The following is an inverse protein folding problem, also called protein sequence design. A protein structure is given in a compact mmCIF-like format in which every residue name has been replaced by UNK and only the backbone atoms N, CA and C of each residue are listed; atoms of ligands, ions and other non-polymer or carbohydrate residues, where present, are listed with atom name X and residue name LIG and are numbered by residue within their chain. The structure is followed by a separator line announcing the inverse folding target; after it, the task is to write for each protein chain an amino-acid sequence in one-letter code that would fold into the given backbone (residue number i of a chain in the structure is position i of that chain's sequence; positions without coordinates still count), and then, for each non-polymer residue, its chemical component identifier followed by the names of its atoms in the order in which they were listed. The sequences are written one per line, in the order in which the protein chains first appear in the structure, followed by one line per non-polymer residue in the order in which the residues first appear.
data_IF_402098034820
#
_entry.id   IF_402098034820
#
_cell.length_a   1.000
_cell.length_b   1.000
_cell.length_c   1.000
_cell.angle_alpha   90.00
_cell.angle_beta   90.00
_cell.angle_gamma   90.00
#
_symmetry.space_group_name_H-M   'P 1'
#
loop_
_entity.id
_entity.type
_entity.pdbx_description
1 polymer ?
#
# COMPACT_ATOMS: atom_id res chain seq x y z
N UNK A 1 5.07 1.69 -23.80
CA UNK A 1 5.61 1.16 -22.59
C UNK A 1 4.52 1.08 -21.15
N UNK A 2 3.47 1.94 -21.38
CA UNK A 2 2.64 1.79 -20.90
C UNK A 2 1.81 1.18 -20.91
N UNK A 3 1.68 -0.33 -22.28
CA UNK A 3 0.78 -0.94 -23.17
C UNK A 3 0.14 -2.15 -22.10
N UNK A 4 0.87 -2.19 -20.85
CA UNK A 4 -0.02 -3.34 -20.45
C UNK A 4 -1.62 -3.14 -20.25
N UNK A 5 -1.97 -2.13 -20.18
CA UNK A 5 -3.43 -2.45 -20.45
C UNK A 5 -4.19 -1.07 -21.23
N UNK A 6 -3.05 -0.65 -22.29
CA UNK A 6 -3.56 0.65 -22.71
C UNK A 6 -4.35 0.13 -24.26
N UNK A 7 -4.03 -1.42 -24.52
CA UNK A 7 -4.37 -1.83 -25.53
C UNK A 7 -5.24 -2.79 -24.89
N UNK A 8 -5.92 -3.15 -25.54
CA UNK A 8 -7.40 -4.48 -24.48
C UNK A 8 -6.61 -5.27 -24.40
N UNK A 9 -6.30 -6.05 -23.67
CA UNK A 9 -6.74 -7.59 -22.85
C UNK A 9 -6.37 -8.21 -21.89
N UNK A 10 -5.41 -7.76 -20.91
CA UNK A 10 -4.59 -8.58 -19.58
C UNK A 10 -5.74 -8.58 -18.65
N UNK A 11 -5.50 -9.86 -18.71
CA UNK A 11 -5.92 -10.62 -17.47
C UNK A 11 -4.94 -10.74 -15.95
N UNK A 12 -5.43 -9.85 -14.87
CA UNK A 12 -4.53 -9.28 -14.09
C UNK A 12 -5.79 -10.17 -12.61
N UNK A 13 -4.82 -11.61 -12.28
CA UNK A 13 -5.11 -11.71 -10.95
C UNK A 13 -4.51 -11.25 -9.52
N UNK A 14 -4.67 -10.69 -8.53
CA UNK A 14 -5.20 -9.88 -7.37
C UNK A 14 -5.07 -11.16 -6.44
N UNK A 15 -4.13 -11.29 -5.40
CA UNK A 15 -4.23 -12.05 -3.98
C UNK A 15 -3.58 -11.45 -3.01
N UNK A 16 -4.01 -11.42 -2.17
CA UNK A 16 -3.98 -10.79 -0.44
C UNK A 16 -4.59 -11.67 0.54
N UNK A 17 -3.38 -11.94 1.37
CA UNK A 17 -4.02 -12.65 2.65
C UNK A 17 -3.40 -11.76 3.83
N UNK A 18 -3.55 -10.57 3.96
CA UNK A 18 -2.77 -9.61 5.00
C UNK A 18 -4.22 -9.30 5.84
N UNK A 19 -5.19 -9.66 5.23
CA UNK A 19 -6.25 -9.81 6.46
C UNK A 19 -7.52 -10.50 5.83
N UNK A 20 -7.55 -11.11 6.70
CA UNK A 20 -8.09 -13.12 5.38
C UNK A 20 -7.37 -13.43 5.00
N UNK A 21 -8.37 -13.77 3.73
CA UNK A 21 -7.98 -13.90 2.04
C UNK A 21 -8.86 -12.93 1.44
N UNK A 22 -8.22 -12.50 0.31
CA UNK A 22 -9.12 -11.47 -1.01
C UNK A 22 -8.11 -12.26 -2.00
N UNK A 23 -9.19 -12.94 -3.26
CA UNK A 23 -8.49 -13.34 -4.81
C UNK A 23 -9.73 -12.33 -5.56
N UNK A 24 -9.12 -12.23 -6.46
CA UNK A 24 -10.25 -11.71 -7.96
C UNK A 24 -9.41 -11.75 -8.74
N UNK A 25 -10.15 -11.67 -10.38
CA UNK A 25 -9.92 -10.92 -11.53
C UNK A 25 -10.18 -9.91 -11.79
N UNK A 26 -8.84 -8.65 -11.93
CA UNK A 26 -9.32 -7.45 -12.04
C UNK A 26 -11.05 -6.91 -13.15
N UNK A 27 -11.49 -6.44 -12.72
CA UNK A 27 -12.50 -5.88 -13.63
C UNK A 27 -14.17 -6.90 -12.69
N UNK A 28 -13.80 -7.79 -12.27
CA UNK A 28 -14.64 -8.75 -11.75
C UNK A 28 -14.61 -8.35 -10.20
N UNK A 29 -15.68 -8.71 -9.20
CA UNK A 29 -16.07 -8.68 -7.64
C UNK A 29 -14.88 -9.50 -7.20
N UNK A 30 -14.38 -9.29 -5.73
CA UNK A 30 -13.53 -9.94 -4.72
C UNK A 30 -14.38 -11.29 -4.35
N UNK A 31 -13.80 -12.38 -4.05
CA UNK A 31 -13.76 -13.31 -2.83
C UNK A 31 -12.81 -13.18 -1.40
N UNK A 32 -13.45 -13.11 -0.77
CA UNK A 32 -13.29 -12.51 1.05
C UNK A 32 -13.52 -13.82 1.57
N UNK A 33 -12.58 -14.32 2.04
CA UNK A 33 -12.51 -15.20 3.72
C UNK A 33 -11.85 -14.43 4.51
N UNK A 34 -12.77 -14.33 5.62
CA UNK A 34 -12.71 -13.17 6.79
C UNK A 34 -12.09 -14.17 7.97
N UNK A 35 -12.33 -15.77 7.69
CA UNK A 35 -11.89 -16.69 8.69
C UNK A 35 -10.42 -17.00 8.71
N UNK A 36 -9.67 -16.26 9.81
CA UNK A 36 -8.42 -16.69 10.10
C UNK A 36 -8.12 -17.80 10.15
N UNK A 37 -8.68 -18.96 10.35
CA UNK A 37 -8.70 -20.33 10.30
C UNK A 37 -8.98 -21.23 8.64
N UNK A 38 -9.62 -20.78 8.25
CA UNK A 38 -10.06 -21.23 7.01
C UNK A 38 -9.20 -20.55 5.43
N UNK A 39 -8.97 -19.40 5.79
CA UNK A 39 -8.21 -18.42 4.60
C UNK A 39 -7.47 -19.14 3.81
N UNK A 40 -6.43 -19.80 4.68
CA UNK A 40 -5.19 -20.49 3.97
C UNK A 40 -5.72 -21.40 3.13
N UNK A 41 -6.34 -22.73 3.39
CA UNK A 41 -7.11 -23.95 2.80
C UNK A 41 -8.15 -23.24 1.48
N UNK A 42 -8.69 -22.19 1.48
CA UNK A 42 -9.81 -22.17 0.62
C UNK A 42 -8.72 -20.65 -0.30
N UNK A 43 -7.50 -20.70 0.27
CA UNK A 43 -6.94 -19.66 -0.88
C UNK A 43 -6.88 -20.20 -2.70
N UNK A 44 -6.43 -21.39 -2.37
CA UNK A 44 -6.59 -21.91 -3.97
C UNK A 44 -7.48 -22.44 -4.87
N UNK A 45 -8.53 -23.15 -3.61
CA UNK A 45 -10.01 -23.51 -4.31
C UNK A 45 -10.48 -22.08 -4.74
N UNK A 46 -10.14 -20.56 -4.06
CA UNK A 46 -11.00 -19.22 -4.05
C UNK A 46 -10.38 -18.78 -5.50
N UNK A 47 -8.94 -18.97 -5.50
CA UNK A 47 -8.51 -18.71 -6.82
C UNK A 47 -8.98 -19.60 -8.28
N UNK A 48 -9.08 -20.83 -8.14
CA UNK A 48 -9.44 -21.38 -9.35
C UNK A 48 -11.11 -21.32 -9.63
N UNK A 49 -11.71 -20.44 -8.39
CA UNK A 49 -13.25 -19.97 -8.58
C UNK A 49 -12.88 -19.24 -9.09
N UNK A 50 -12.28 -18.04 -8.74
CA UNK A 50 -12.59 -16.26 -9.31
C UNK A 50 -11.82 -16.67 -10.68
N UNK A 51 -11.16 -17.24 -11.04
CA UNK A 51 -10.59 -17.25 -12.55
C UNK A 51 -12.06 -18.48 -13.50
N UNK A 52 -12.40 -19.49 -12.76
CA UNK A 52 -13.54 -20.22 -13.68
C UNK A 52 -14.65 -18.88 -13.63
N UNK A 53 -15.04 -17.83 -12.53
CA UNK A 53 -16.15 -17.21 -12.68
C UNK A 53 -15.88 -15.90 -13.52
N UNK A 54 -14.82 -15.65 -13.37
CA UNK A 54 -14.58 -14.89 -15.20
C UNK A 54 -14.26 -14.95 -16.45
N UNK A 55 -14.81 -16.74 -16.67
CA UNK A 55 -14.97 -17.67 -17.90
C UNK A 55 -13.53 -17.30 -18.56
N UNK A 56 -12.39 -17.14 -17.53
CA UNK A 56 -10.71 -17.70 -17.73
C UNK A 56 -10.29 -19.15 -17.61
N UNK A 57 -9.50 -18.96 -17.71
CA UNK A 57 -8.38 -20.56 -17.50
C UNK A 57 -7.38 -20.13 -17.31
N UNK A 58 -6.46 -20.83 -15.91
CA UNK A 58 -5.24 -20.17 -15.38
C UNK A 58 -4.09 -19.54 -17.00
N UNK A 59 -3.94 -20.18 -17.80
CA UNK A 59 -3.74 -20.03 -18.99
C UNK A 59 -3.60 -18.57 -19.52
N UNK A 60 -5.00 -17.90 -19.19
CA UNK A 60 -5.39 -16.74 -19.77
C UNK A 60 -5.03 -15.59 -19.40
N UNK A 61 -4.25 -15.50 -17.68
CA UNK A 61 -3.78 -14.73 -16.64
C UNK A 61 -2.41 -14.33 -17.22
N UNK A 62 -2.63 -13.25 -17.64
CA UNK A 62 -1.23 -12.41 -17.88
C UNK A 62 -0.04 -11.75 -16.79
N UNK A 63 -0.50 -11.62 -15.41
CA UNK A 63 -0.15 -11.41 -14.12
C UNK A 63 -0.61 -11.32 -13.41
N UNK A 64 -0.02 -11.59 -12.20
CA UNK A 64 -0.66 -11.82 -10.90
C UNK A 64 0.26 -10.44 -9.86
N UNK A 65 -0.64 -9.76 -9.00
CA UNK A 65 -0.43 -9.04 -7.98
C UNK A 65 -0.65 -9.70 -6.99
N UNK A 66 0.00 -9.61 -5.55
CA UNK A 66 0.19 -10.06 -4.47
C UNK A 66 0.49 -8.91 -3.52
N UNK A 67 -0.53 -9.06 -2.44
CA UNK A 67 -0.14 -7.83 -1.30
C UNK A 67 0.86 -8.83 -0.90
N UNK A 68 2.04 -8.00 -0.15
CA UNK A 68 2.91 -8.13 0.73
C UNK A 68 3.42 -7.46 1.73
N UNK A 69 1.75 -7.35 2.49
CA UNK A 69 1.25 -6.44 4.19
C UNK A 69 1.99 -5.18 4.26
N UNK A 70 1.49 -4.67 5.17
CA UNK A 70 1.91 -5.14 6.48
C UNK A 70 0.82 -5.82 7.27
N UNK A 71 1.01 -7.35 7.65
CA UNK A 71 0.31 -7.80 8.25
C UNK A 71 1.08 -9.09 9.02
N UNK A 72 -0.32 -9.67 9.98
CA UNK A 72 1.06 -11.00 10.85
C UNK A 72 1.28 -11.98 9.75
N UNK A 73 1.87 -12.47 10.39
CA UNK A 73 3.25 -13.57 9.23
C UNK A 73 2.33 -14.73 9.20
N UNK A 74 1.67 -15.10 9.14
CA UNK A 74 0.81 -16.71 9.24
C UNK A 74 0.03 -16.79 7.99
N UNK A 75 -1.04 -15.81 7.65
CA UNK A 75 -1.97 -15.59 6.39
C UNK A 75 -0.95 -15.16 5.27
N UNK A 76 -0.17 -13.76 5.41
CA UNK A 76 0.17 -13.75 4.19
C UNK A 76 1.67 -14.17 3.50
N UNK A 77 2.07 -15.11 4.31
CA UNK A 77 3.43 -15.49 3.42
C UNK A 77 2.29 -17.04 2.70
N UNK A 78 1.00 -17.49 2.97
CA UNK A 78 0.54 -18.47 2.11
C UNK A 78 0.18 -17.97 1.03
N UNK A 79 -0.32 -16.26 1.22
CA UNK A 79 -0.69 -15.83 0.05
C UNK A 79 0.32 -15.60 -1.01
N UNK A 80 1.78 -15.08 -0.46
CA UNK A 80 2.83 -14.72 -1.15
C UNK A 80 3.06 -16.34 -1.89
N UNK A 81 3.23 -17.56 -1.06
CA UNK A 81 3.99 -18.73 -1.80
C UNK A 81 3.38 -19.19 -2.77
N UNK A 82 2.19 -19.11 -2.81
CA UNK A 82 0.53 -19.68 -3.86
C UNK A 82 0.92 -18.67 -5.23
N UNK A 83 1.04 -16.97 -4.88
CA UNK A 83 0.80 -16.61 -6.49
C UNK A 83 2.64 -16.86 -6.98
N UNK A 84 3.40 -16.59 -6.28
CA UNK A 84 4.87 -17.20 -6.70
C UNK A 84 5.06 -18.43 -7.35
N UNK A 85 4.29 -19.79 -6.80
CA UNK A 85 3.89 -20.63 -7.58
C UNK A 85 3.15 -20.80 -8.83
N UNK A 86 2.49 -19.75 -8.37
CA UNK A 86 1.23 -19.68 -10.01
C UNK A 86 1.94 -19.15 -10.57
N UNK A 87 2.60 -17.78 -10.69
CA UNK A 87 3.20 -16.97 -11.44
C UNK A 87 4.55 -18.27 -12.74
N UNK A 88 5.05 -18.45 -11.64
CA UNK A 88 6.23 -19.46 -11.79
C UNK A 88 6.04 -20.41 -12.46
N UNK A 89 4.65 -21.27 -12.53
CA UNK A 89 3.93 -22.14 -13.28
C UNK A 89 3.63 -21.59 -14.88
N UNK A 90 3.02 -20.47 -14.64
CA UNK A 90 2.33 -20.39 -16.01
C UNK A 90 3.36 -18.85 -16.73
N UNK A 91 4.65 -19.13 -15.96
CA UNK A 91 5.47 -17.70 -16.78
C UNK A 91 5.21 -16.62 -16.80
N UNK A 92 4.14 -16.13 -15.86
CA UNK A 92 3.79 -14.33 -16.49
C UNK A 92 4.38 -13.47 -15.08
N UNK A 93 4.45 -12.30 -15.29
CA UNK A 93 4.77 -11.58 -14.33
C UNK A 93 4.06 -11.71 -13.04
N UNK A 94 4.95 -11.39 -11.63
CA UNK A 94 4.43 -11.32 -10.15
C UNK A 94 4.38 -9.86 -9.73
N UNK A 95 3.64 -9.32 -9.19
CA UNK A 95 4.31 -7.69 -8.63
C UNK A 95 3.85 -8.02 -6.96
N UNK A 96 4.86 -7.66 -6.62
CA UNK A 96 4.01 -7.43 -5.02
C UNK A 96 3.57 -5.72 -4.61
N UNK A 97 2.91 -5.51 -4.09
CA UNK A 97 2.29 -4.58 -3.04
C UNK A 97 1.66 -4.51 -2.38
N UNK A 98 2.15 -3.56 -1.33
CA UNK A 98 1.48 -2.92 -0.11
C UNK A 98 0.83 -2.46 -0.10
N UNK A 99 -0.14 -2.61 1.29
CA UNK A 99 -2.06 -2.64 1.37
C UNK A 99 -2.36 -1.21 2.11
N UNK A 100 -1.27 -0.47 2.61
CA UNK A 100 -1.11 1.04 3.16
C UNK A 100 -1.17 1.85 2.44
N UNK A 101 -1.06 2.00 1.20
CA UNK A 101 -0.77 2.84 0.14
C UNK A 101 -2.07 2.69 -0.65
N UNK A 102 -2.54 1.65 -1.30
CA UNK A 102 -3.97 1.40 -1.79
C UNK A 102 -5.04 2.18 -1.01
N UNK A 103 -5.06 1.76 0.59
CA UNK A 103 -5.70 2.06 1.59
C UNK A 103 -6.09 3.44 1.59
N UNK A 104 -4.97 4.51 1.51
CA UNK A 104 -4.97 5.76 1.18
C UNK A 104 -5.12 6.32 0.44
N UNK A 105 -5.03 5.65 -0.86
CA UNK A 105 -5.64 5.86 -2.24
C UNK A 105 -7.37 5.67 -2.64
N UNK A 106 -7.49 4.62 -2.10
CA UNK A 106 -9.13 4.34 -1.46
C UNK A 106 -9.97 5.26 -1.11
N UNK A 107 -9.14 5.93 0.21
CA UNK A 107 -10.25 7.03 0.97
C UNK A 107 -10.37 8.31 -0.14
N UNK A 108 -8.99 8.66 -0.52
CA UNK A 108 -9.05 9.56 -1.55
C UNK A 108 -10.35 9.31 -2.52
N UNK A 109 -9.99 8.55 -3.73
CA UNK A 109 -11.17 8.01 -4.55
C UNK A 109 -12.73 8.22 -4.34
N UNK A 110 -12.53 7.73 -3.02
CA UNK A 110 -14.42 7.73 -2.36
C UNK A 110 -14.63 9.23 -1.44
N UNK A 111 -13.85 9.98 -1.19
CA UNK A 111 -14.27 11.22 -0.88
C UNK A 111 -14.44 12.24 -2.18
N UNK A 112 -13.35 11.54 -3.18
CA UNK A 112 -14.13 12.60 -4.63
C UNK A 112 -15.17 12.16 -5.25
N UNK A 113 -15.82 10.74 -5.43
CA UNK A 113 -17.15 10.62 -5.42
C UNK A 113 -17.64 10.85 -5.01
N UNK A 114 -17.93 11.35 -3.56
CA UNK A 114 -18.67 11.45 -2.57
C UNK A 114 -18.73 13.12 -3.20
N UNK A 115 -18.21 14.19 -2.99
CA UNK A 115 -17.89 15.45 -3.64
C UNK A 115 -18.41 15.87 -4.85
N UNK A 116 -17.88 15.08 -5.99
CA UNK A 116 -18.56 15.18 -7.33
C UNK A 116 -20.10 14.83 -7.31
N UNK A 117 -20.57 13.71 -6.35
CA UNK A 117 -22.06 13.77 -6.02
C UNK A 117 -23.15 14.85 -5.32
N UNK A 118 -22.41 15.62 -3.92
CA UNK A 118 -22.68 16.53 -3.54
C UNK A 118 -22.95 17.90 -4.41
N UNK A 119 -21.62 17.94 -5.22
CA UNK A 119 -21.65 19.09 -5.84
C UNK A 119 -22.77 18.90 -7.15
N UNK A 120 -23.07 18.08 -7.98
CA UNK A 120 -24.63 17.49 -8.69
C UNK A 120 -25.35 18.24 -8.05
N UNK A 121 -26.06 17.62 -6.56
CA UNK A 121 -27.20 18.16 -5.88
C UNK A 121 -27.64 19.50 -5.99
N UNK A 122 -26.09 20.49 -5.42
CA UNK A 122 -25.99 21.47 -5.21
C UNK A 122 -25.97 22.44 -6.23
N UNK A 123 -26.14 22.29 -7.94
CA UNK A 123 -25.52 22.99 -8.84
C UNK A 123 -24.78 24.07 -8.78
N UNK A 124 -23.80 23.40 -8.17
CA UNK A 124 -22.23 24.21 -7.95
C UNK A 124 -21.47 23.30 -9.11
N UNK A 125 -21.13 24.29 -10.22
CA UNK A 125 -19.93 23.74 -10.64
C UNK A 125 -18.63 22.76 -10.40
N UNK A 126 -17.47 22.48 -11.17
CA UNK A 126 -16.32 21.99 -11.16
C UNK A 126 -15.26 23.15 -10.40
N UNK A 127 -15.59 24.92 -10.72
CA UNK A 127 -14.71 25.27 -10.29
C UNK A 127 -14.93 25.52 -8.42
N UNK A 128 -16.16 25.52 -7.92
CA UNK A 128 -16.24 25.60 -6.45
C UNK A 128 -15.17 24.10 -5.65
N UNK A 129 -15.26 23.08 -6.13
CA UNK A 129 -14.42 21.67 -5.97
C UNK A 129 -12.83 22.23 -5.54
N UNK A 130 -12.66 22.78 -6.85
CA UNK A 130 -10.94 23.38 -6.75
C UNK A 130 -10.91 24.47 -5.63
N UNK A 131 -11.22 25.32 -4.81
CA UNK A 131 -11.39 26.25 -4.48
C UNK A 131 -11.66 25.24 -2.63
N UNK A 132 -12.06 24.73 -2.23
CA UNK A 132 -12.24 23.84 -1.17
C UNK A 132 -10.75 22.75 -0.94
N UNK A 133 -10.45 22.63 -2.00
CA UNK A 133 -9.12 21.59 -2.10
C UNK A 133 -7.94 22.46 -1.64
N UNK A 134 -7.83 23.76 -2.23
CA UNK A 134 -7.04 24.75 -2.11
C UNK A 134 -6.68 25.26 -0.33
N UNK A 135 -7.55 25.33 0.41
CA UNK A 135 -7.87 25.54 1.78
C UNK A 135 -7.20 24.84 2.68
N UNK A 136 -6.89 23.14 2.54
CA UNK A 136 -7.30 21.95 3.16
C UNK A 136 -5.93 20.92 2.69
N UNK A 137 -5.26 20.91 3.86
CA UNK A 137 -3.63 20.12 3.97
C UNK A 137 -4.81 18.13 4.17
N UNK A 138 -4.94 17.81 3.24
CA UNK A 138 -5.76 16.24 3.36
C UNK A 138 -4.34 15.03 3.75
N UNK A 139 -4.65 14.42 4.70
CA UNK A 139 -3.70 13.19 5.32
C UNK A 139 -4.55 11.81 5.66
N UNK A 140 -3.97 11.21 5.00
CA UNK A 140 -4.72 9.79 5.40
C UNK A 140 -3.61 9.18 6.10
N UNK A 141 -4.01 8.70 7.27
CA UNK A 141 -3.74 7.27 7.96
C UNK A 141 -3.89 6.06 8.00
N UNK A 142 -2.83 5.50 6.93
CA UNK A 142 -3.55 4.34 6.89
C UNK A 142 -2.67 2.98 7.87
N UNK A 143 -3.81 2.25 8.68
CA UNK A 143 -3.13 1.08 9.35
C UNK A 143 -3.71 -0.40 9.32
N UNK A 144 -2.80 -0.73 9.75
CA UNK A 144 -3.69 -2.34 9.58
C UNK A 144 -2.79 -3.12 11.33
N UNK A 145 -3.71 -3.87 12.08
CA UNK A 145 -3.65 -4.54 12.89
C UNK A 145 -2.60 -5.39 13.00
N UNK A 146 -1.69 -4.96 14.28
CA UNK A 146 -0.59 -5.87 14.31
C UNK A 146 -0.24 -6.59 15.60
N UNK A 147 0.44 -7.37 16.31
CA UNK A 147 -0.01 -7.80 17.36
C UNK A 147 0.70 -7.19 18.07
N UNK A 148 0.29 -7.96 19.99
CA UNK A 148 1.01 -7.06 20.63
C UNK A 148 -0.27 -5.52 21.28
N UNK A 149 -1.26 -5.33 20.55
CA UNK A 149 -2.13 -3.97 20.58
C UNK A 149 -1.15 -2.86 20.17
N UNK A 150 -0.24 -3.42 18.63
CA UNK A 150 0.06 -2.19 18.12
C UNK A 150 -0.59 -2.34 16.52
N UNK A 151 0.04 -1.02 15.73
CA UNK A 151 -0.72 -1.10 14.41
C UNK A 151 0.73 -0.62 13.57
N UNK A 152 0.21 -1.52 12.47
CA UNK A 152 1.35 -1.23 11.07
C UNK A 152 0.79 0.38 10.92
N UNK A 153 1.34 0.95 10.54
CA UNK A 153 1.34 2.85 9.56
C UNK A 153 1.54 3.18 9.19
N UNK A 154 1.74 4.15 7.84
CA UNK A 154 1.89 5.20 7.52
C UNK A 154 1.17 6.13 7.20
N UNK A 155 1.47 7.44 7.14
CA UNK A 155 0.79 8.79 6.31
C UNK A 155 1.31 9.49 5.40
N UNK A 156 0.33 9.57 4.88
CA UNK A 156 0.42 9.95 3.59
C UNK A 156 -0.04 10.70 3.25
N UNK A 157 0.40 11.93 2.46
CA UNK A 157 -0.51 13.46 1.92
C UNK A 157 -1.31 12.69 0.45
N UNK A 158 -2.62 13.12 0.20
CA UNK A 158 -3.32 12.42 -0.77
C UNK A 158 -2.53 12.51 -1.66
N UNK A 159 -3.08 11.16 -2.69
CA UNK A 159 -2.81 10.85 -3.91
C UNK A 159 -3.36 12.16 -5.00
N UNK A 160 -2.59 12.67 -6.34
CA UNK A 160 -3.77 12.90 -7.51
C UNK A 160 -4.33 12.38 -8.15
N UNK A 161 -5.57 12.74 -8.46
CA UNK A 161 -6.24 11.91 -9.42
C UNK A 161 -6.98 12.75 -10.22
N UNK A 162 -7.15 12.60 -11.58
CA UNK A 162 -7.54 13.41 -12.22
C UNK A 162 -9.01 12.55 -13.35
N UNK A 163 -10.14 13.27 -13.40
CA UNK A 163 -10.83 12.31 -14.36
C UNK A 163 -10.37 11.74 -15.67
N UNK A 164 -10.75 10.59 -16.11
CA UNK A 164 -10.62 10.80 -17.29
C UNK A 164 -10.94 11.09 -18.43
N UNK A 165 -10.15 11.49 -19.80
CA UNK A 165 -11.37 13.02 -20.34
C UNK A 165 -12.44 11.66 -21.14
N UNK A 166 -12.74 10.59 -21.26
CA UNK A 166 -13.47 10.09 -22.20
C UNK A 166 -14.92 9.58 -21.01
N UNK A 167 -14.26 9.20 -20.03
CA UNK A 167 -15.20 8.92 -18.99
C UNK A 167 -16.64 9.59 -18.66
N UNK A 168 -17.60 9.86 -19.85
CA UNK A 168 -19.01 10.32 -19.19
C UNK A 168 -18.87 10.19 -18.13
N UNK A 169 -19.56 10.89 -16.98
CA UNK A 169 -19.63 11.05 -15.44
C UNK A 169 -21.07 10.07 -15.48
N UNK A 170 -21.99 9.32 -16.21
CA UNK A 170 -23.03 8.54 -16.51
C UNK A 170 -22.05 7.12 -16.37
N UNK A 171 -21.58 6.81 -17.02
CA UNK A 171 -20.57 5.90 -17.03
C UNK A 171 -20.14 4.89 -16.19
N UNK A 172 -19.48 6.22 -15.33
CA UNK A 172 -18.72 6.14 -13.72
C UNK A 172 -19.17 5.47 -13.02
N UNK A 173 -20.71 5.21 -13.38
CA UNK A 173 -21.75 4.99 -11.96
C UNK A 173 -22.45 3.52 -12.21
N UNK A 174 -22.27 3.21 -13.41
CA UNK A 174 -22.79 1.49 -13.86
C UNK A 174 -22.00 0.72 -13.78
N UNK A 175 -20.44 0.95 -14.36
CA UNK A 175 -19.73 -0.17 -14.16
C UNK A 175 -19.86 -1.30 -15.47
N UNK A 176 -20.94 -0.94 -16.24
CA UNK A 176 -21.53 -1.98 -16.67
C UNK A 176 -21.03 -1.38 -18.62
N UNK A 177 -19.82 -1.75 -18.78
CA UNK A 177 -19.57 -2.23 -20.54
C UNK A 177 -18.55 -3.17 -21.15
N UNK A 178 -19.43 -3.99 -21.38
CA UNK A 178 -18.94 -5.17 -22.60
C UNK A 178 -18.31 -5.95 -21.65
N UNK A 179 -18.57 -7.07 -21.10
CA UNK A 179 -18.49 -8.79 -20.91
C UNK A 179 -18.16 -9.22 -22.23
N UNK A 180 -17.70 -8.68 -23.34
CA UNK A 180 -17.00 -9.11 -24.15
C UNK A 180 -15.81 -9.16 -25.03
N UNK A 181 -15.21 -10.61 -24.39
CA UNK A 181 -13.24 -10.80 -24.39
C UNK A 181 -12.73 -9.68 -23.82
N UNK A 182 -12.70 -9.70 -22.95
CA UNK A 182 -11.04 -8.76 -22.03
C UNK A 182 -11.85 -7.70 -21.27
N UNK A 183 -11.56 -8.39 -19.83
CA UNK A 183 -11.88 -7.59 -18.50
C UNK A 183 -10.80 -6.51 -18.68
N UNK A 184 -11.08 -5.39 -19.60
CA UNK A 184 -10.11 -3.85 -19.74
C UNK A 184 -10.83 -3.08 -18.27
N UNK A 185 -10.67 -3.46 -16.79
CA UNK A 185 -11.28 -2.17 -16.11
C UNK A 185 -10.75 -0.68 -16.00
N UNK A 186 -11.38 -0.01 -16.27
CA UNK A 186 -10.68 1.51 -16.52
C UNK A 186 -11.61 1.97 -15.16
N UNK A 187 -10.69 2.58 -14.13
CA UNK A 187 -11.73 3.15 -13.06
C UNK A 187 -11.71 4.51 -13.95
N UNK A 188 -12.61 5.57 -13.53
CA UNK A 188 -12.93 6.88 -13.76
C UNK A 188 -12.39 8.28 -13.34
N UNK A 189 -11.67 7.56 -12.64
CA UNK A 189 -10.12 8.42 -12.19
C UNK A 189 -8.69 7.79 -12.91
N UNK A 190 -7.75 8.60 -12.96
CA UNK A 190 -7.07 8.07 -13.94
C UNK A 190 -5.64 8.87 -12.30
N UNK A 191 -5.11 7.76 -11.61
CA UNK A 191 -3.72 8.47 -10.62
C UNK A 191 -2.67 8.83 -11.63
N UNK A 192 -2.84 10.07 -11.53
CA UNK A 192 -1.19 10.90 -11.78
C UNK A 192 -0.09 10.81 -11.17
N UNK A 193 -0.54 10.73 -9.90
CA UNK A 193 0.70 10.95 -8.73
C UNK A 193 0.06 10.00 -7.36
N UNK A 194 0.92 9.17 -7.48
CA UNK A 194 0.96 8.33 -5.95
C UNK A 194 0.98 9.46 -4.93
N UNK A 195 0.46 8.83 -3.71
CA UNK A 195 0.39 9.38 -1.98
C UNK A 195 1.84 9.78 -1.78
N UNK A 196 2.22 11.11 -1.84
CA UNK A 196 3.26 10.90 -1.08
C UNK A 196 3.76 10.71 0.67
N UNK A 197 3.97 9.80 0.64
CA UNK A 197 4.42 9.19 2.19
C UNK A 197 5.23 10.36 3.10
N UNK A 198 4.14 10.48 3.84
CA UNK A 198 5.16 11.62 4.73
C UNK A 198 5.78 11.11 6.27
N UNK A 199 5.00 9.82 6.82
CA UNK A 199 5.86 9.22 8.02
C UNK A 199 5.87 7.72 6.92
N UNK A 200 7.01 7.19 7.56
CA UNK A 200 7.14 5.87 6.38
C UNK A 200 6.67 4.62 7.28
N UNK A 201 6.87 3.66 6.60
CA UNK A 201 5.99 2.16 7.33
C UNK A 201 6.70 2.63 8.20
N UNK A 202 5.94 2.39 9.65
CA UNK A 202 6.21 1.67 11.06
C UNK A 202 5.19 0.41 11.92
N UNK A 203 5.72 0.58 13.27
CA UNK A 203 5.18 -0.08 14.26
C UNK A 203 4.81 0.40 15.58
N UNK A 204 3.54 1.13 15.81
CA UNK A 204 3.66 1.03 17.72
C UNK A 204 2.53 1.11 17.92
N UNK A 205 1.93 1.72 19.16
CA UNK A 205 0.95 1.73 19.65
C UNK A 205 -0.34 2.71 18.70
N UNK A 206 -1.45 2.63 19.47
CA UNK A 206 -2.58 3.89 18.36
C UNK A 206 -2.42 4.96 19.09
N UNK A 207 -1.71 5.08 20.58
CA UNK A 207 -2.16 6.33 21.20
C UNK A 207 -0.43 6.64 20.63
N UNK A 208 1.13 6.83 20.66
CA UNK A 208 2.37 6.77 19.90
C UNK A 208 1.92 7.23 18.45
N UNK A 209 1.09 6.92 17.85
CA UNK A 209 1.16 7.14 16.25
C UNK A 209 0.41 7.97 16.58
N UNK A 210 -1.20 8.27 17.42
CA UNK A 210 -2.12 9.56 17.39
C UNK A 210 -0.97 10.79 17.74
N UNK A 211 -0.03 10.72 18.48
CA UNK A 211 1.16 11.38 19.05
C UNK A 211 2.33 11.80 17.97
N UNK A 212 2.83 10.95 17.27
CA UNK A 212 4.36 11.28 16.70
C UNK A 212 3.26 12.08 15.11
N UNK A 213 1.77 11.57 14.65
CA UNK A 213 1.20 12.55 13.62
C UNK A 213 1.28 13.61 14.34
N UNK A 214 0.23 13.96 15.31
CA UNK A 214 0.09 15.19 15.86
C UNK A 214 1.86 16.16 15.82
N UNK A 215 2.42 15.54 16.63
CA UNK A 215 3.93 16.24 16.60
C UNK A 215 4.34 16.56 15.15
N UNK A 216 4.29 16.10 14.32
CA UNK A 216 4.49 16.08 12.81
C UNK A 216 3.61 17.45 12.20
N UNK A 217 2.59 17.34 12.41
CA UNK A 217 1.60 18.29 11.97
C UNK A 217 1.73 19.77 12.48
N UNK A 218 2.10 19.61 14.37
CA UNK A 218 2.44 21.33 14.86
C UNK A 218 4.00 21.47 14.12
N UNK A 219 4.70 20.59 14.34
CA UNK A 219 6.33 20.84 13.14
C UNK A 219 6.04 21.38 11.83
N UNK A 220 5.27 21.14 10.86
CA UNK A 220 5.19 21.52 9.56
C UNK A 220 4.28 23.19 9.76
N UNK A 221 3.41 22.92 10.23
CA UNK A 221 2.59 24.42 10.60
C UNK A 221 3.61 25.56 10.99
N UNK A 222 4.40 24.77 12.27
CA UNK A 222 5.45 25.94 12.34
C UNK A 222 6.51 26.73 11.43
N UNK A 223 6.61 25.82 10.68
CA UNK A 223 7.89 25.81 9.25
C UNK A 223 7.00 26.55 8.60
N UNK A 224 5.78 26.96 8.34
CA UNK A 224 4.60 27.75 7.46
C UNK A 224 5.12 29.27 7.95
N UNK A 225 5.01 29.69 9.60
CA UNK A 225 5.12 30.63 10.18
C UNK A 225 6.81 31.19 10.26
N UNK A 226 7.71 30.23 9.88
CA UNK A 226 8.72 30.72 9.92
C UNK A 226 9.34 30.77 8.23
N UNK A 227 8.97 31.03 7.47
CA UNK A 227 9.10 31.06 6.42
C UNK A 227 9.31 32.13 5.88
N UNK A 228 10.44 33.15 5.65
CA UNK A 228 10.38 34.58 5.15
C UNK A 228 9.20 34.78 4.66
N UNK A 229 8.19 35.91 5.42
CA UNK A 229 7.19 36.95 5.10
C UNK A 229 7.75 37.65 3.83
N UNK A 230 7.25 37.51 2.88
CA UNK A 230 7.78 38.75 1.44
C UNK A 230 6.87 39.47 1.67
N UNK A 231 7.60 41.13 2.14
CA UNK A 231 7.20 42.01 2.46
C UNK A 231 6.16 42.48 1.18
N UNK A 232 5.02 42.41 2.26
CA UNK A 232 4.01 43.20 0.78
C UNK A 232 3.04 44.32 2.30
N UNK A 233 3.81 45.25 1.69
CA UNK A 233 3.53 47.11 2.10
C UNK A 233 1.62 46.92 1.88
N UNK A 234 1.30 46.65 2.48
CA UNK A 234 -0.78 47.55 2.88
C UNK A 234 -0.58 47.46 4.23
N UNK A 235 -1.43 48.91 4.35
CA UNK A 235 -1.81 49.21 5.55
C UNK A 235 -2.56 48.77 6.81
N UNK A 236 -2.31 48.31 7.63
CA UNK A 236 -3.67 48.44 9.32
C UNK A 236 -5.25 48.26 8.88
N UNK A 237 -5.35 46.53 8.98
CA UNK A 237 -6.92 46.74 9.54
C UNK A 237 -6.28 45.70 10.62
N UNK A 238 -6.88 46.14 12.09
CA UNK A 238 -7.40 44.95 13.33
C UNK A 238 -7.77 43.64 13.18
N UNK A 239 -7.37 42.84 13.52
CA UNK A 239 -8.55 41.49 13.41
C UNK A 239 -9.14 41.25 14.58
N UNK A 240 -10.21 41.39 14.38
CA UNK A 240 -11.09 40.98 15.51
C UNK A 240 -11.24 39.35 16.48
N UNK A 241 -11.42 39.32 16.98
CA UNK A 241 -10.67 38.36 18.18
C UNK A 241 -11.80 37.84 18.67
N UNK A 242 -12.87 36.61 17.61
CA UNK A 242 -13.87 35.57 17.43
C UNK A 242 -13.34 34.38 16.47
N UNK A 243 -12.28 33.71 15.94
CA UNK A 243 -12.72 32.33 15.97
C UNK A 243 -11.62 31.81 15.50
N UNK A 244 -11.22 30.57 16.11
CA UNK A 244 -9.95 29.04 16.35
C UNK A 244 -9.38 29.72 14.22
N UNK A 245 -8.81 30.24 14.11
CA UNK A 245 -8.19 30.20 12.63
C UNK A 245 -6.31 30.36 12.97
N UNK A 246 -6.13 28.99 12.57
CA UNK A 246 -4.89 28.84 12.06
C UNK A 246 -3.81 29.56 11.53
N UNK A 247 -2.75 28.97 11.56
CA UNK A 247 -1.24 30.25 10.92
C UNK A 247 -2.00 29.65 9.49
N UNK A 248 -2.15 31.23 8.82
CA UNK A 248 -2.12 30.54 7.60
C UNK A 248 -3.14 30.28 6.55
N UNK A 249 -4.44 30.23 7.61
CA UNK A 249 -5.72 29.64 6.80
C UNK A 249 -5.67 28.07 6.10
N UNK A 250 -4.77 27.58 6.18
CA UNK A 250 -4.97 26.20 5.80
C UNK A 250 -5.50 25.17 7.19
N UNK A 251 -6.77 24.33 6.98
CA UNK A 251 -6.90 23.83 7.59
C UNK A 251 -6.32 22.31 7.72
N UNK A 252 -6.51 21.41 8.34
CA UNK A 252 -5.54 20.17 8.28
C UNK A 252 -6.34 18.89 8.70
N UNK A 253 -6.53 18.45 8.12
CA UNK A 253 -7.59 17.01 8.74
C UNK A 253 -6.61 15.66 8.27
N UNK A 254 -6.63 14.87 9.25
CA UNK A 254 -6.24 13.21 9.35
C UNK A 254 -7.59 12.25 9.02
N UNK A 255 -7.75 11.99 8.10
CA UNK A 255 -8.38 10.26 8.06
C UNK A 255 -7.69 9.10 8.28
N UNK A 256 -8.39 8.43 9.53
CA UNK A 256 -7.72 7.52 9.97
C UNK A 256 -8.25 5.74 8.89
N UNK A 257 -7.81 5.10 8.45
CA UNK A 257 -8.44 4.21 7.95
C UNK A 257 -7.20 2.88 7.83
N UNK A 258 -7.99 1.72 7.27
CA UNK A 258 -7.69 0.71 7.81
C UNK A 258 -7.99 -0.39 8.63
N UNK A 259 -7.42 -1.66 8.55
CA UNK A 259 -7.75 -2.61 9.61
C UNK A 259 -7.64 -2.29 10.77
N UNK A 260 -8.03 -2.35 12.15
CA UNK A 260 -7.75 -1.05 13.63
C UNK A 260 -8.29 -0.48 13.67
N UNK A 261 -8.70 0.61 12.62
CA UNK A 261 -8.62 2.11 12.48
C UNK A 261 -9.94 2.23 14.16
N UNK A 262 -11.03 1.43 13.93
CA UNK A 262 -12.07 1.26 14.75
C UNK A 262 -11.88 0.67 15.90
N UNK A 263 -11.31 -0.26 16.07
CA UNK A 263 -10.85 -1.39 17.40
C UNK A 263 -9.92 0.08 18.57
N UNK A 264 -9.28 1.16 17.68
CA UNK A 264 -8.33 1.76 18.57
C UNK A 264 -8.99 3.23 17.85
N UNK A 265 -10.52 3.75 18.49
CA UNK A 265 -10.93 4.48 17.88
C UNK A 265 -11.04 5.21 19.31
N UNK A 266 -10.67 4.85 20.67
CA UNK A 266 -10.17 6.10 21.85
C UNK A 266 -8.77 6.57 21.62
N UNK A 267 -7.80 6.08 21.53
CA UNK A 267 -6.35 6.68 20.83
C UNK A 267 -6.56 7.43 19.74
N UNK A 268 -7.63 8.00 18.73
CA UNK A 268 -7.50 9.22 18.21
C UNK A 268 -8.22 9.84 18.52
N UNK A 269 -8.22 10.31 19.94
CA UNK A 269 -9.01 11.49 20.33
C UNK A 269 -7.47 12.27 20.47
N UNK A 270 -6.44 11.74 20.59
CA UNK A 270 -4.95 12.60 20.45
C UNK A 270 -5.43 13.62 19.44
N UNK A 271 -5.80 13.21 18.18
CA UNK A 271 -5.81 13.95 16.76
C UNK A 271 -6.93 14.87 16.88
N UNK A 272 -7.45 14.67 18.11
CA UNK A 272 -8.88 15.80 17.82
C UNK A 272 -9.35 16.64 16.93
N UNK A 273 -7.94 18.01 17.08
CA UNK A 273 -7.62 19.09 16.23
C UNK A 273 -7.69 18.87 15.01
N UNK A 274 -7.13 17.48 14.43
CA UNK A 274 -6.52 17.12 13.31
C UNK A 274 -7.84 16.17 12.72
N UNK A 275 -8.51 15.40 13.05
CA UNK A 275 -8.80 13.93 13.13
C UNK A 275 -9.67 14.04 12.16
N UNK A 276 -10.05 13.66 10.71
CA UNK A 276 -11.35 13.30 10.32
C UNK A 276 -11.88 12.11 10.53
N UNK A 277 -12.33 11.34 9.28
CA UNK A 277 -12.95 10.16 9.42
C UNK A 277 -11.72 9.03 9.43
N UNK A 278 -12.88 8.27 10.86
CA UNK A 278 -12.39 6.61 11.29
C UNK A 278 -12.86 5.74 10.68
N UNK A 279 -12.21 4.60 9.41
CA UNK A 279 -12.93 3.78 8.89
C UNK A 279 -12.07 2.54 8.93
N UNK A 280 -12.51 1.51 9.50
CA UNK A 280 -12.11 0.08 9.42
C UNK A 280 -12.61 -0.55 8.32
N UNK A 281 -12.09 0.15 7.45
CA UNK A 281 -12.06 -0.50 5.96
C UNK A 281 -10.74 -0.66 5.09
N UNK A 282 -11.33 -1.63 3.92
CA UNK A 282 -9.67 -2.28 3.03
C UNK A 282 -10.34 -1.91 1.25
N UNK A 283 -9.42 -1.74 0.59
CA UNK A 283 -9.97 -1.34 -0.87
C UNK A 283 -10.20 -2.86 -1.43
N UNK A 284 -9.61 -3.98 -0.37
CA UNK A 284 -9.74 -5.56 -1.39
C UNK A 284 -11.11 -5.81 -0.62
N UNK A 285 -11.53 -5.75 0.78
CA UNK A 285 -12.55 -5.86 1.23
C UNK A 285 -14.28 -5.24 1.44
N UNK A 286 -13.47 -4.10 0.96
CA UNK A 286 -14.66 -3.27 1.24
C UNK A 286 -15.08 -2.00 -0.25
N UNK A 287 -14.04 -2.55 -1.31
CA UNK A 287 -14.25 -1.70 -2.25
C UNK A 287 -14.53 -2.36 -3.61
N UNK A 288 -15.20 -3.51 -3.35
CA UNK A 288 -15.20 -4.49 -4.63
C UNK A 288 -14.43 -4.54 -5.86
N UNK A 289 -14.55 -4.67 -7.16
CA UNK A 289 -14.36 -4.29 -8.24
C UNK A 289 -13.59 -3.36 -8.54
N UNK A 290 -13.72 -2.07 -7.36
CA UNK A 290 -13.13 -1.22 -7.95
C UNK A 290 -11.98 -0.93 -6.74
N UNK A 291 -12.06 -1.21 -5.83
CA UNK A 291 -10.92 -1.62 -4.98
C UNK A 291 -10.08 -2.41 -5.18
N UNK A 292 -10.37 -3.97 -5.97
CA UNK A 292 -9.67 -4.69 -6.37
C UNK A 292 -8.71 -3.53 -7.86
N UNK A 293 -9.43 -3.38 -8.50
CA UNK A 293 -8.80 -2.24 -9.68
C UNK A 293 -7.61 -1.40 -9.12
N UNK A 294 -8.22 -0.75 -8.29
CA UNK A 294 -6.97 0.44 -7.54
C UNK A 294 -5.90 -0.35 -6.99
N UNK A 295 -5.87 -1.62 -6.37
CA UNK A 295 -4.97 -2.09 -5.62
C UNK A 295 -3.92 -2.38 -7.04
N UNK A 296 -4.56 -3.04 -7.78
CA UNK A 296 -3.58 -3.77 -8.97
C UNK A 296 -3.10 -2.20 -9.63
N UNK A 297 -3.55 -1.46 -10.02
CA UNK A 297 -3.62 -0.31 -10.67
C UNK A 297 -2.32 0.38 -9.62
N UNK A 298 -1.86 0.99 -8.50
CA UNK A 298 -0.84 1.14 -7.74
C UNK A 298 -0.13 0.28 -8.02
N UNK A 299 0.30 -1.10 -8.14
CA UNK A 299 1.40 -1.76 -8.18
C UNK A 299 1.91 -1.78 -9.48
N UNK A 300 1.05 -1.95 -10.62
CA UNK A 300 1.19 -1.33 -11.99
C UNK A 300 2.08 -0.01 -11.93
N UNK A 301 1.74 1.32 -11.47
CA UNK A 301 2.18 2.51 -11.12
C UNK A 301 3.19 2.40 -10.78
N UNK A 302 3.74 1.61 -9.90
CA UNK A 302 5.02 1.63 -8.99
C UNK A 302 6.26 0.57 -9.98
N UNK A 303 5.11 -0.06 -10.73
CA UNK A 303 6.38 -1.04 -11.84
C UNK A 303 7.06 -0.14 -13.03
N UNK A 304 5.89 1.14 -13.54
CA UNK A 304 5.80 2.03 -14.61
C UNK A 304 6.91 3.35 -14.58
N UNK A 305 7.29 2.93 -12.97
CA UNK A 305 8.12 3.87 -12.48
C UNK A 305 9.88 3.50 -12.50
N UNK A 306 9.75 2.49 -12.83
CA UNK A 306 10.84 1.15 -12.15
C UNK A 306 11.16 0.36 -10.75
N UNK A 307 10.28 0.38 -10.15
CA UNK A 307 10.11 0.08 -8.64
C UNK A 307 10.38 -1.28 -9.17
N UNK A 308 11.34 -2.28 -8.07
CA UNK A 308 11.30 -3.85 -8.52
C UNK A 308 10.05 -4.65 -7.74
N UNK A 309 9.20 -3.93 -7.54
CA UNK A 309 7.93 -4.64 -7.08
C UNK A 309 7.96 -5.92 -6.04
N UNK A 310 9.16 -6.17 -4.95
CA UNK A 310 9.45 -7.29 -4.65
C UNK A 310 7.88 -7.39 -3.51
N UNK A 311 8.29 -9.37 -3.99
CA UNK A 311 6.93 -10.40 -3.55
C UNK A 311 7.86 -10.82 -1.82
N UNK A 312 8.97 -10.06 -1.54
CA UNK A 312 9.33 -10.63 -0.20
C UNK A 312 8.11 -9.68 1.11
N UNK A 313 8.11 -10.22 1.78
CA UNK A 313 7.43 -9.97 3.19
C UNK A 313 7.81 -8.36 3.22
N UNK A 314 6.89 -7.49 3.48
CA UNK A 314 7.44 -6.52 4.20
C UNK A 314 8.34 -6.21 5.45
N UNK A 315 7.85 -7.10 6.34
CA UNK A 315 8.68 -7.61 7.44
C UNK A 315 10.04 -8.25 7.26
N UNK A 316 10.24 -8.13 6.32
CA UNK A 316 11.65 -9.11 6.08
C UNK A 316 12.57 -8.13 5.83
N UNK A 317 11.84 -6.91 4.64
CA UNK A 317 12.65 -5.91 4.30
C UNK A 317 13.22 -4.60 5.07
N UNK A 318 13.35 -5.15 6.35
CA UNK A 318 13.76 -4.04 7.54
C UNK A 318 15.57 -4.64 7.58
N UNK A 319 16.44 -3.84 7.22
CA UNK A 319 17.93 -3.80 7.80
C UNK A 319 18.06 -4.44 8.94
N UNK A 320 17.30 -4.54 9.88
CA UNK A 320 17.68 -4.68 11.36
C UNK A 320 17.21 -6.32 11.04
N UNK A 321 15.96 -7.23 10.59
CA UNK A 321 15.43 -8.41 10.77
C UNK A 321 16.53 -9.28 10.33
N UNK A 322 17.08 -9.60 11.01
CA UNK A 322 17.60 -11.39 10.58
C UNK A 322 16.65 -12.33 10.14
N UNK A 323 16.83 -13.14 9.60
CA UNK A 323 16.10 -14.43 9.59
C UNK A 323 16.36 -15.28 10.53
N UNK A 324 15.40 -15.89 11.53
CA UNK A 324 15.86 -16.55 13.02
C UNK A 324 16.37 -18.08 11.94
N UNK A 325 17.33 -18.45 12.52
CA UNK A 325 18.10 -20.07 11.75
C UNK A 325 17.24 -20.89 12.11
N UNK A 326 16.86 -21.57 10.58
CA UNK A 326 15.87 -22.44 10.79
C UNK A 326 16.39 -23.37 11.82
N UNK A 327 15.09 -23.71 12.49
CA UNK A 327 15.45 -24.41 14.01
C UNK A 327 15.47 -26.33 13.35
N UNK A 328 16.64 -26.52 13.97
CA UNK A 328 16.94 -28.06 13.54
C UNK A 328 15.73 -28.39 14.22
N UNK A 329 15.22 -29.40 13.53
CA UNK A 329 14.36 -30.09 14.63
C UNK A 329 14.88 -31.16 14.92
N UNK A 330 14.75 -31.39 16.19
CA UNK A 330 15.20 -32.87 17.19
C UNK A 330 14.38 -34.04 16.42
N UNK A 331 14.94 -34.59 15.00
CA UNK A 331 14.45 -35.46 14.89
C UNK A 331 14.50 -36.65 16.65
N UNK A 332 13.96 -37.12 17.27
CA UNK A 332 13.91 -37.99 17.96
C UNK A 332 14.07 -39.32 16.78
N UNK A 333 15.04 -40.46 17.31
CA UNK A 333 15.84 -41.34 16.16
C UNK A 333 14.03 -42.20 16.11
N UNK A 334 14.30 -42.18 14.74
CA UNK A 334 14.14 -43.17 13.94
C UNK A 334 14.40 -43.42 12.42
N UNK A 335 16.12 -43.65 11.83
CA UNK A 335 16.34 -43.66 11.16
C UNK A 335 16.47 -45.07 10.45
N UNK A 336 15.41 -44.71 9.25
CA UNK A 336 15.70 -46.06 8.03
C UNK A 336 16.52 -45.36 7.12
N UNK A 337 17.85 -46.46 7.37
CA UNK A 337 19.07 -46.06 6.55
C UNK A 337 18.60 -47.01 5.07
N UNK A 338 18.27 -46.24 4.25
CA UNK A 338 18.08 -46.67 2.93
C UNK A 338 19.70 -46.64 1.96
N UNK A 339 20.20 -47.61 2.35
CA UNK A 339 21.86 -47.89 1.62
C UNK A 339 21.33 -47.85 -0.42
N UNK A 340 21.68 -47.06 -0.87
CA UNK A 340 21.87 -47.42 -2.32
C UNK A 340 23.41 -47.88 -2.80
N UNK A 341 23.56 -48.59 -3.50
CA UNK A 341 25.09 -49.06 -3.85
C UNK A 341 26.07 -48.06 -4.51
N UNK A 342 26.69 -48.10 -4.31
CA UNK A 342 27.89 -47.29 -4.56
C UNK A 342 28.36 -47.85 -5.72
N UNK A 343 28.28 -46.77 -7.06
CA UNK A 343 29.23 -46.80 -8.09
C UNK A 343 30.64 -45.88 -8.18
N UNK A 344 31.44 -46.96 -8.01
CA UNK A 344 32.38 -46.37 -7.77
C UNK A 344 33.64 -45.67 -9.04
N UNK A 345 33.68 -44.99 -9.15
CA UNK A 345 35.08 -44.68 -10.43
C UNK A 345 36.23 -43.83 -9.05
N UNK A 346 37.19 -44.50 -8.66
CA UNK A 346 38.50 -43.61 -8.39
C UNK A 346 39.20 -42.98 -9.90
N UNK A 347 39.62 -41.72 -8.71
CA UNK A 347 40.90 -41.07 -9.25
C UNK A 347 41.58 -39.72 -8.71
N UNK A 348 42.22 -39.74 -7.30
CA UNK A 348 43.69 -39.75 -7.30
C UNK A 348 44.12 -38.18 -7.46
N UNK A 349 44.76 -37.52 -6.81
CA UNK A 349 45.72 -37.24 -6.11
C UNK A 349 45.74 -35.80 -7.15
N UNK A 350 46.72 -34.68 -6.67
CA UNK A 350 47.91 -34.24 -5.70
C UNK A 350 47.82 -32.92 -4.96
N UNK A 351 48.40 -32.65 -3.95
CA UNK A 351 49.26 -31.70 -3.46
C UNK A 351 49.19 -30.37 -3.57
N UNK A 352 49.41 -29.58 -2.81
CA UNK A 352 50.31 -28.58 -2.00
C UNK A 352 50.37 -26.89 -2.07
N UNK A 353 50.58 -26.55 -0.53
CA UNK A 353 51.24 -24.99 -0.99
C UNK A 353 50.67 -23.96 -0.67
N UNK A 354 50.84 -23.44 0.90
CA UNK A 354 51.68 -22.32 1.35
C UNK A 354 50.61 -21.30 0.98
N UNK A 355 50.29 -20.51 2.08
CA UNK A 355 51.21 -18.83 3.04
C UNK A 355 50.70 -17.91 2.34
N UNK A 356 50.05 -17.12 3.37
CA UNK A 356 50.42 -15.91 3.96
C UNK A 356 50.12 -14.40 3.53
N UNK A 357 49.53 -13.33 4.34
CA UNK A 357 49.71 -11.85 4.24
C UNK A 357 49.07 -11.32 3.50
N UNK A 358 48.57 -10.28 4.70
CA UNK A 358 48.21 -8.67 4.25
C UNK A 358 46.88 -8.29 4.84
N UNK A 359 47.01 -7.68 6.10
CA UNK A 359 46.26 -6.55 6.53
C UNK A 359 47.37 -5.76 7.56
N UNK A 360 47.69 -3.91 7.04
CA UNK A 360 46.63 -3.17 7.85
C UNK A 360 46.36 -1.87 7.01
N UNK A 361 45.40 -1.31 7.24
CA UNK A 361 45.27 0.02 8.26
C UNK A 361 44.03 0.70 8.33
N UNK A 362 43.76 0.90 9.70
CA UNK A 362 42.56 2.24 10.05
C UNK A 362 42.57 3.65 8.88
N UNK A 363 41.73 4.29 9.35
CA UNK A 363 41.40 5.39 9.12
C UNK A 363 39.95 5.64 10.02
N UNK A 364 39.73 6.51 10.71
CA UNK A 364 38.54 6.69 11.88
C UNK A 364 37.56 7.94 11.65
N UNK A 365 37.06 8.48 12.46
CA UNK A 365 36.05 9.58 12.75
C UNK A 365 34.41 9.62 11.97
N UNK A 366 33.85 9.38 12.75
CA UNK A 366 32.94 10.48 13.25
C UNK A 366 31.45 11.38 12.48
N UNK A 367 30.76 10.76 12.09
CA UNK A 367 29.52 11.63 11.60
C UNK A 367 28.44 11.52 12.36
N UNK A 368 27.86 12.60 13.02
CA UNK A 368 26.53 12.50 13.63
C UNK A 368 24.95 12.92 12.74
N UNK A 369 23.83 12.92 13.24
CA UNK A 369 22.99 12.94 12.62
C UNK A 369 22.18 14.18 12.09
N UNK A 370 21.05 13.48 11.35
CA UNK A 370 19.59 14.68 10.66
C UNK A 370 19.85 15.16 9.71
N UNK A 371 19.54 15.12 8.40
CA UNK A 371 19.29 16.03 7.50
C UNK A 371 17.83 16.09 7.45
N UNK A 372 17.06 17.11 7.38
CA UNK A 372 15.50 17.10 7.29
C UNK A 372 15.24 17.42 5.82
N UNK A 373 14.50 16.77 4.84
CA UNK A 373 14.46 17.25 3.33
C UNK A 373 14.10 18.54 3.52
N UNK A 374 14.71 19.57 3.15
CA UNK A 374 13.58 20.52 2.74
C UNK A 374 12.68 20.53 1.91
N UNK A 375 11.78 21.36 1.83
CA UNK A 375 10.35 22.02 0.89
C UNK A 375 9.63 21.54 0.14
N UNK A 376 8.53 21.23 0.79
CA UNK A 376 7.14 20.73 -0.43
C UNK A 376 6.63 22.46 -0.61
N UNK A 377 6.92 22.04 -2.38
CA UNK A 377 6.21 23.10 -2.78
C UNK A 377 4.82 22.20 -3.08
N UNK A 378 3.27 22.77 -2.90
CA UNK A 378 2.36 22.33 -3.60
C UNK A 378 2.03 23.68 -4.78
N UNK A 379 2.21 22.72 -6.08
CA UNK A 379 1.47 23.18 -7.13
C UNK A 379 0.27 22.48 -7.69
#
# INVERSE_FOLDING_TARGET
MTEIMHDGGGHCLVVDSSFGSTVGIVGGDPLCEADSRMHVERLEPNIAQVVSDAGLTPQDLDMIVVGVGPAPFTGLRAGIASARALAFALNIPLLGQDILEPQAVWQEYRRQERLLADSRQEGRGETGLAGDFARQLRLTLAVNDARRKQLYYALYLAPLFVPEPDASLEEAQDGRETVEKGLSYRLPWRMVQTPKKVLEMDIASADDIAAKVAQWIDGWRKGLSDAPSGRSDTPSGKPDASSGEGVGGISVQVDVVGHGAGKYASSWAGLRPYLGEVRDQSPLGDGGRKGLALFAQTALFHRSQGDSCLTDPLYLRRPDISLPPARKHALGQTGISLTLPDMQTDAQTDTGGDSQNGSPSQEGQAGSPSAFPQSVRLL
#
